data_IF_518587039901
#
_entry.id   IF_518587039901
#
_cell.length_a   1.000
_cell.length_b   1.000
_cell.length_c   1.000
_cell.angle_alpha   90.00
_cell.angle_beta   90.00
_cell.angle_gamma   90.00
#
_symmetry.space_group_name_H-M   'P 1'
#
loop_
_entity.id
_entity.type
_entity.pdbx_description
1 polymer ?
#
# COMPACT_ATOMS: atom_id res chain seq x y z
N UNK A 1 13.28 19.77 -31.24
CA UNK A 1 13.95 19.30 -30.02
C UNK A 1 13.43 19.93 -28.78
N UNK A 2 13.29 20.69 -28.16
CA UNK A 2 12.62 21.73 -26.87
C UNK A 2 10.85 20.93 -27.17
N UNK A 3 10.02 20.92 -28.17
CA UNK A 3 9.09 20.03 -27.91
C UNK A 3 8.99 18.57 -27.44
N UNK A 4 10.16 17.30 -27.78
CA UNK A 4 10.31 16.55 -27.41
C UNK A 4 10.80 15.88 -26.11
N UNK A 5 11.81 17.18 -25.61
CA UNK A 5 11.56 17.20 -24.09
C UNK A 5 10.48 17.81 -23.18
N UNK A 6 9.94 18.60 -23.73
CA UNK A 6 8.55 18.87 -23.16
C UNK A 6 7.87 17.62 -22.90
N UNK A 7 7.58 17.03 -23.77
CA UNK A 7 6.73 16.32 -23.56
C UNK A 7 6.96 15.03 -22.53
N UNK A 8 8.47 14.83 -23.00
CA UNK A 8 8.86 13.57 -22.29
C UNK A 8 8.74 13.89 -20.63
N UNK A 9 9.44 15.20 -20.26
CA UNK A 9 9.38 16.17 -18.82
C UNK A 9 7.67 15.49 -18.13
N UNK A 10 6.95 15.83 -18.90
CA UNK A 10 5.07 15.45 -18.21
C UNK A 10 5.02 13.96 -18.30
N UNK A 11 5.74 13.13 -19.42
CA UNK A 11 5.60 11.95 -19.29
C UNK A 11 6.03 11.53 -17.96
N UNK A 12 7.67 11.82 -17.80
CA UNK A 12 8.20 11.65 -16.53
C UNK A 12 7.27 12.06 -14.72
N UNK A 13 7.00 13.20 -15.11
CA UNK A 13 5.87 13.87 -14.11
C UNK A 13 4.87 12.87 -13.81
N UNK A 14 4.02 12.40 -14.81
CA UNK A 14 3.16 11.62 -14.94
C UNK A 14 2.93 10.38 -14.15
N UNK A 15 4.39 9.78 -14.74
CA UNK A 15 4.54 8.38 -13.90
C UNK A 15 4.97 8.62 -12.69
N UNK A 16 5.74 9.17 -12.41
CA UNK A 16 6.60 9.20 -11.08
C UNK A 16 5.04 9.90 -10.09
N UNK A 17 3.98 10.91 -10.30
CA UNK A 17 3.07 10.37 -9.37
C UNK A 17 2.36 9.12 -9.55
N UNK A 18 2.13 8.75 -10.43
CA UNK A 18 1.09 7.20 -10.94
C UNK A 18 2.06 6.18 -9.76
N UNK A 19 3.25 6.01 -9.93
CA UNK A 19 4.15 5.10 -9.14
C UNK A 19 4.18 5.92 -7.48
N UNK A 20 3.84 6.74 -7.15
CA UNK A 20 3.89 7.26 -5.81
C UNK A 20 2.32 7.20 -5.32
N UNK A 21 1.25 6.67 -6.17
CA UNK A 21 -0.28 6.51 -5.52
C UNK A 21 0.02 5.11 -5.86
N UNK A 22 0.36 4.14 -6.59
CA UNK A 22 0.32 2.84 -6.54
C UNK A 22 1.54 1.90 -5.24
N UNK A 23 2.44 3.16 -5.05
CA UNK A 23 3.09 2.58 -4.09
C UNK A 23 2.84 2.45 -2.82
N UNK A 24 1.29 3.10 -2.51
CA UNK A 24 0.66 2.73 -1.53
C UNK A 24 0.39 1.08 -1.13
N UNK A 25 1.30 0.38 -1.74
CA UNK A 25 1.28 -1.09 -2.29
C UNK A 25 0.89 -2.32 -1.41
N UNK A 26 -1.00 -2.54 -1.78
CA UNK A 26 -1.11 -3.63 -1.39
C UNK A 26 -0.79 -4.06 -0.03
N UNK A 27 -1.41 -3.12 0.91
CA UNK A 27 -1.81 -3.34 2.23
C UNK A 27 -3.32 -3.87 2.17
N UNK A 28 -3.52 -5.28 2.50
CA UNK A 28 -4.76 -5.93 2.47
C UNK A 28 -5.02 -5.73 3.81
N UNK A 29 -6.16 -4.83 4.39
CA UNK A 29 -6.52 -4.70 5.47
C UNK A 29 -7.44 -5.59 5.78
N UNK A 30 -7.85 -5.79 7.07
CA UNK A 30 -8.15 -6.71 8.63
C UNK A 30 -8.73 -6.28 9.03
N UNK A 31 -10.28 -6.62 9.18
CA UNK A 31 -10.31 -7.25 10.94
C UNK A 31 -10.13 -7.96 11.91
N UNK A 32 -10.22 -9.03 10.86
CA UNK A 32 -9.77 -10.71 11.46
C UNK A 32 -8.80 -11.16 10.89
N UNK A 33 -8.60 -12.28 11.48
CA UNK A 33 -7.15 -13.37 10.66
C UNK A 33 -7.68 -13.61 10.10
N UNK A 34 -9.23 -14.39 9.57
CA UNK A 34 -10.11 -14.97 8.32
C UNK A 34 -10.34 -14.10 6.98
N UNK A 35 -10.26 -12.60 7.62
CA UNK A 35 -10.42 -12.02 6.23
C UNK A 35 -9.05 -12.08 4.71
N UNK A 36 -7.57 -12.72 5.70
CA UNK A 36 -6.30 -12.52 5.14
C UNK A 36 -6.50 -13.88 4.04
N UNK A 37 -5.55 -13.87 2.78
CA UNK A 37 -5.74 -14.71 2.47
C UNK A 37 -5.32 -16.12 2.52
N UNK A 38 -5.33 -17.32 2.77
CA UNK A 38 -4.41 -18.62 3.38
C UNK A 38 -3.33 -18.32 1.80
N UNK A 39 -3.08 -18.40 1.15
CA UNK A 39 -2.12 -18.89 0.41
C UNK A 39 -1.14 -17.11 0.20
N UNK A 40 -1.49 -16.49 0.83
CA UNK A 40 -0.38 -14.88 1.02
C UNK A 40 0.72 -15.45 1.80
N UNK A 41 0.93 -16.88 2.69
CA UNK A 41 2.36 -16.67 3.51
C UNK A 41 2.75 -18.02 2.72
N UNK A 42 4.19 -18.26 3.03
CA UNK A 42 4.63 -19.74 2.73
C UNK A 42 4.03 -20.37 3.81
N UNK A 43 4.21 -21.94 3.49
CA UNK A 43 3.96 -23.03 4.15
C UNK A 43 3.78 -23.10 5.27
N UNK A 44 5.27 -22.34 6.17
CA UNK A 44 5.64 -22.70 7.47
C UNK A 44 5.33 -21.16 8.24
N UNK A 45 4.66 -20.28 7.85
CA UNK A 45 3.90 -19.18 8.38
C UNK A 45 2.43 -18.95 7.84
N UNK A 46 1.43 -18.69 8.76
CA UNK A 46 0.16 -18.23 9.49
C UNK A 46 -0.39 -17.43 9.17
N UNK A 47 -1.29 -16.55 7.49
CA UNK A 47 -1.50 -15.25 7.78
C UNK A 47 -2.13 -15.36 9.22
N UNK A 48 -2.30 -13.47 9.22
CA UNK A 48 -2.81 -13.10 10.38
C UNK A 48 -2.87 -11.48 10.28
N UNK A 49 -4.18 -11.04 11.20
CA UNK A 49 -4.42 -9.49 11.23
C UNK A 49 -3.44 -8.93 12.05
N UNK A 50 -2.33 -8.02 11.76
CA UNK A 50 -1.78 -7.27 12.58
C UNK A 50 -2.70 -5.72 12.99
N UNK A 51 -2.90 -5.66 14.04
CA UNK A 51 -3.41 -3.96 14.45
C UNK A 51 -2.07 -2.66 13.88
N UNK A 52 -2.18 -2.39 13.32
CA UNK A 52 -1.28 -1.17 12.83
C UNK A 52 -1.71 -0.07 13.23
N UNK A 53 -0.70 0.65 14.24
CA UNK A 53 -1.46 2.35 14.56
C UNK A 53 -0.84 2.83 13.43
N UNK A 54 -2.06 3.49 12.42
CA UNK A 54 -1.43 4.10 11.35
C UNK A 54 -2.13 5.57 11.64
N UNK A 55 -0.49 6.24 11.67
CA UNK A 55 -0.75 7.65 11.91
C UNK A 55 -0.88 8.49 10.76
N UNK A 56 -2.20 8.77 9.93
CA UNK A 56 -2.36 9.53 8.95
C UNK A 56 -2.26 10.75 9.40
N UNK A 57 -1.38 11.44 8.23
CA UNK A 57 -1.30 12.88 8.57
C UNK A 57 -2.57 13.73 8.77
N UNK A 58 -1.98 14.56 9.97
CA UNK A 58 -3.24 15.51 10.65
C UNK A 58 -5.00 15.90 10.32
N UNK A 59 -5.56 14.64 9.35
CA UNK A 59 -6.77 14.64 9.12
C UNK A 59 -7.75 14.06 9.87
N UNK A 60 -7.61 12.44 10.29
CA UNK A 60 -7.95 11.69 11.39
C UNK A 60 -7.44 11.75 12.56
N UNK A 61 -8.21 11.50 13.77
CA UNK A 61 -6.37 11.61 15.02
C UNK A 61 -6.87 9.90 15.25
N UNK A 62 -6.23 9.00 14.83
CA UNK A 62 -6.36 7.50 15.23
C UNK A 62 -7.23 6.92 14.60
N UNK A 63 -6.81 6.19 13.23
CA UNK A 63 -7.09 5.02 12.72
C UNK A 63 -6.88 3.90 13.35
N UNK A 64 -7.19 2.67 13.51
CA UNK A 64 -6.86 1.35 13.99
C UNK A 64 -7.67 0.69 12.84
N UNK A 65 -6.05 0.34 11.99
CA UNK A 65 -6.61 -0.46 10.58
C UNK A 65 -5.24 -1.61 10.98
N UNK A 66 -5.84 -2.48 10.88
CA UNK A 66 -5.64 -4.61 10.86
C UNK A 66 -4.80 -4.49 9.54
N UNK A 67 -4.07 -4.82 9.15
CA UNK A 67 -2.92 -5.39 7.66
C UNK A 67 -2.71 -6.71 8.26
N UNK A 68 -2.74 -7.38 6.94
CA UNK A 68 -2.71 -9.03 6.95
C UNK A 68 -0.97 -8.91 7.09
N UNK A 69 -0.55 -9.56 7.80
CA UNK A 69 0.49 -10.44 7.94
C UNK A 69 1.10 -11.99 7.97
N UNK A 70 2.38 -12.15 7.67
CA UNK A 70 3.10 -13.66 8.42
C UNK A 70 3.70 -13.67 9.50
N UNK A 71 3.05 -14.63 10.34
CA UNK A 71 4.02 -14.96 11.59
C UNK A 71 4.65 -16.22 11.62
#
# INVERSE_FOLDING_TARGET
>A
MVKVFKFTYLMIIFFSLFLVAMNVDAVIECNQHSDCPKDMCQFHLKPNCILMKVRLSNFFPNFYDGICGCD
#
